data_IF_209793797992
#
_entry.id   IF_209793797992
#
_cell.length_a   1.000
_cell.length_b   1.000
_cell.length_c   1.000
_cell.angle_alpha   90.00
_cell.angle_beta   90.00
_cell.angle_gamma   90.00
#
_symmetry.space_group_name_H-M   'P 1'
#
loop_
_entity.id
_entity.type
_entity.pdbx_description
1 polymer ?
#
# COMPACT_ATOMS: atom_id res chain seq x y z
N UNK A 1 -18.16 13.71 8.77
CA UNK A 1 -16.93 12.57 8.26
C UNK A 1 -16.34 11.83 9.59
N UNK A 2 -16.37 12.55 10.92
CA UNK A 2 -15.46 11.57 12.30
C UNK A 2 -16.94 10.72 12.31
N UNK A 3 -17.86 11.16 12.86
CA UNK A 3 -19.16 10.72 13.84
C UNK A 3 -19.56 9.55 12.51
N UNK A 4 -19.68 9.90 11.15
CA UNK A 4 -19.84 8.47 10.45
C UNK A 4 -18.72 7.50 10.23
N UNK A 5 -17.63 7.69 10.46
CA UNK A 5 -16.17 6.69 10.17
C UNK A 5 -16.42 5.82 11.87
N UNK A 6 -16.66 6.67 13.13
CA UNK A 6 -16.92 6.04 14.12
C UNK A 6 -18.31 5.34 14.32
N UNK A 7 -19.27 5.42 14.12
CA UNK A 7 -20.13 4.17 13.66
C UNK A 7 -20.14 3.03 13.15
N UNK A 8 -19.08 3.34 11.68
CA UNK A 8 -19.30 2.45 10.99
C UNK A 8 -18.08 1.33 11.64
N UNK A 9 -17.07 2.20 12.26
CA UNK A 9 -15.97 1.12 13.23
C UNK A 9 -16.78 0.35 13.73
N UNK A 10 -17.55 0.83 14.82
CA UNK A 10 -18.29 0.35 15.97
C UNK A 10 -19.41 -0.91 15.73
N UNK A 11 -20.06 -0.59 14.23
CA UNK A 11 -20.53 -1.64 13.87
C UNK A 11 -20.07 -2.67 13.02
N UNK A 12 -18.67 -2.52 12.64
CA UNK A 12 -18.00 -3.67 12.52
C UNK A 12 -17.49 -4.67 12.97
N UNK A 13 -16.99 -3.76 14.69
CA UNK A 13 -16.92 -4.47 15.57
C UNK A 13 -18.01 -5.70 16.25
N UNK A 14 -19.29 -4.73 16.78
CA UNK A 14 -20.27 -5.64 16.68
C UNK A 14 -20.54 -6.99 15.84
N UNK A 15 -20.70 -6.41 14.39
CA UNK A 15 -20.65 -7.56 13.50
C UNK A 15 -19.61 -9.13 13.94
N UNK A 16 -18.37 -8.46 14.52
CA UNK A 16 -17.26 -9.39 14.21
C UNK A 16 -17.58 -10.13 15.69
N UNK A 17 -18.07 -9.71 16.54
CA UNK A 17 -18.27 -10.03 18.20
C UNK A 17 -19.22 -11.06 18.04
N UNK A 18 -20.81 -10.51 17.32
CA UNK A 18 -21.58 -11.37 17.10
C UNK A 18 -21.26 -12.85 16.43
N UNK A 19 -20.77 -12.71 15.68
CA UNK A 19 -20.12 -13.80 14.73
C UNK A 19 -19.10 -14.72 15.55
N UNK A 20 -18.22 -14.60 16.02
CA UNK A 20 -17.63 -15.30 16.82
C UNK A 20 -18.29 -15.74 18.08
N UNK A 21 -19.66 -14.94 18.17
CA UNK A 21 -20.76 -15.79 19.41
C UNK A 21 -21.28 -16.99 18.97
N UNK A 22 -21.44 -16.84 17.78
CA UNK A 22 -22.45 -17.50 17.05
C UNK A 22 -21.91 -18.75 16.75
N UNK A 23 -20.36 -18.61 16.52
CA UNK A 23 -19.05 -20.04 16.87
C UNK A 23 -19.54 -21.23 17.77
N UNK A 24 -19.80 -22.32 17.58
CA UNK A 24 -19.90 -23.49 18.80
C UNK A 24 -19.13 -23.32 19.58
N UNK A 25 -17.57 -23.91 19.25
CA UNK A 25 -16.43 -23.80 20.18
C UNK A 25 -15.12 -22.78 20.33
N UNK A 26 -14.82 -23.01 21.59
CA UNK A 26 -13.62 -21.99 21.68
C UNK A 26 -12.63 -21.86 20.71
N UNK A 27 -12.28 -22.87 20.87
CA UNK A 27 -11.31 -23.17 19.78
C UNK A 27 -11.42 -23.10 18.47
N UNK A 28 -12.62 -23.17 18.20
CA UNK A 28 -13.13 -22.35 16.65
C UNK A 28 -12.89 -21.22 16.57
N UNK A 29 -13.69 -20.16 17.55
CA UNK A 29 -13.81 -18.75 17.72
C UNK A 29 -12.38 -18.37 17.49
N UNK A 30 -11.05 -18.82 18.64
CA UNK A 30 -9.57 -18.13 18.32
C UNK A 30 -8.71 -18.50 17.25
N UNK A 31 -9.31 -20.09 16.29
CA UNK A 31 -8.76 -19.89 15.26
C UNK A 31 -9.11 -19.18 13.84
N UNK A 32 -11.19 -18.80 13.97
CA UNK A 32 -11.19 -18.39 13.55
C UNK A 32 -10.69 -16.92 13.19
N UNK A 33 -10.68 -16.24 14.37
CA UNK A 33 -10.10 -14.66 15.09
C UNK A 33 -8.44 -15.05 14.26
N UNK A 34 -7.91 -15.60 14.82
CA UNK A 34 -6.46 -15.62 14.41
C UNK A 34 -6.13 -15.67 12.86
N UNK A 35 -6.68 -16.60 11.67
CA UNK A 35 -6.73 -16.95 10.70
C UNK A 35 -7.10 -15.85 9.94
N UNK A 36 -8.03 -15.09 10.15
CA UNK A 36 -9.11 -14.03 9.68
C UNK A 36 -7.78 -12.38 10.22
N UNK A 37 -7.20 -12.30 11.35
CA UNK A 37 -6.19 -11.58 10.76
C UNK A 37 -4.79 -11.41 10.27
N UNK A 38 -4.51 -12.88 10.42
CA UNK A 38 -3.54 -12.68 9.68
C UNK A 38 -3.75 -13.21 8.08
N UNK A 39 -4.78 -13.38 7.89
CA UNK A 39 -5.03 -13.42 6.17
C UNK A 39 -5.04 -11.72 6.02
N UNK A 40 -5.94 -10.53 7.17
CA UNK A 40 -6.16 -9.15 6.73
C UNK A 40 -4.47 -9.15 6.63
N UNK A 41 -4.00 -9.05 7.90
CA UNK A 41 -2.65 -9.06 7.70
C UNK A 41 -1.56 -8.71 6.89
N UNK A 42 -1.68 -10.20 5.91
CA UNK A 42 -1.10 -10.24 4.90
C UNK A 42 -1.55 -9.65 3.98
N UNK A 43 -2.55 -9.57 3.36
CA UNK A 43 -3.23 -8.78 2.26
C UNK A 43 -2.75 -7.21 2.52
N UNK A 44 -3.06 -6.92 3.48
CA UNK A 44 -2.33 -5.36 3.73
C UNK A 44 -0.80 -4.92 3.55
N UNK A 45 -0.04 -6.04 4.56
CA UNK A 45 1.37 -6.09 4.09
C UNK A 45 1.82 -6.11 2.42
N UNK A 46 1.40 -7.34 2.19
CA UNK A 46 1.39 -7.27 0.16
C UNK A 46 1.32 -6.57 -0.49
N UNK A 47 0.09 -5.23 -0.12
CA UNK A 47 -0.55 -4.29 -0.27
C UNK A 47 0.90 -3.32 -0.28
N UNK A 48 1.05 -2.87 1.26
CA UNK A 48 2.02 -1.83 1.28
C UNK A 48 3.49 -1.71 0.65
N UNK A 49 4.16 -3.06 0.80
CA UNK A 49 5.15 -3.99 0.51
C UNK A 49 5.43 -3.78 -1.40
N UNK A 50 4.28 -3.99 -1.56
CA UNK A 50 4.52 -3.40 -3.52
C UNK A 50 4.73 -2.10 -3.75
N UNK A 51 3.83 -1.33 -2.81
CA UNK A 51 3.98 0.01 -3.65
C UNK A 51 5.19 0.76 -2.77
N UNK A 52 5.78 0.67 -1.70
CA UNK A 52 6.80 1.06 -1.47
C UNK A 52 8.32 0.47 -1.37
N UNK A 53 8.31 -0.88 -1.77
CA UNK A 53 9.39 -1.79 -1.96
C UNK A 53 9.92 -1.74 -3.42
N UNK A 54 9.24 -1.75 -4.47
CA UNK A 54 9.41 -1.72 -6.03
C UNK A 54 9.79 -0.30 -5.89
N UNK A 55 10.50 0.32 -5.47
CA UNK A 55 10.80 1.77 -5.74
C UNK A 55 12.42 1.94 -5.25
N UNK A 56 12.95 2.93 -5.82
CA UNK A 56 14.35 3.85 -5.60
C UNK A 56 14.59 4.32 -3.88
N UNK A 57 15.25 3.76 -2.86
CA UNK A 57 15.76 3.96 -1.85
C UNK A 57 16.56 4.82 -1.63
N UNK A 58 16.05 6.22 -1.25
CA UNK A 58 17.12 7.86 -1.58
C UNK A 58 18.16 7.47 0.15
N UNK A 59 19.61 8.09 0.53
CA UNK A 59 19.73 8.09 1.68
C UNK A 59 18.72 9.62 2.48
N UNK A 60 18.87 9.74 3.50
CA UNK A 60 18.40 10.19 4.06
C UNK A 60 19.09 12.12 4.14
N UNK A 61 20.74 11.94 3.78
CA UNK A 61 21.20 13.08 3.51
C UNK A 61 20.26 13.84 1.54
N UNK A 62 19.53 13.02 0.65
CA UNK A 62 18.85 13.36 0.40
C UNK A 62 18.15 14.86 -0.13
N UNK A 63 18.43 15.38 -1.23
CA UNK A 63 18.23 17.03 -1.79
C UNK A 63 16.38 16.60 -1.55
N UNK A 64 16.06 15.53 -2.22
CA UNK A 64 14.69 14.58 -2.71
C UNK A 64 14.01 14.67 -1.04
N UNK A 65 14.68 14.54 0.21
CA UNK A 65 13.97 14.84 1.53
C UNK A 65 13.04 16.03 1.85
N UNK A 66 13.86 16.92 1.18
CA UNK A 66 12.79 18.65 1.44
C UNK A 66 11.92 18.82 0.76
N UNK A 67 11.29 17.82 -0.60
CA UNK A 67 10.79 18.68 -1.01
C UNK A 67 9.39 17.40 -0.86
N UNK A 68 8.16 17.10 -0.29
CA UNK A 68 7.45 16.41 -0.14
C UNK A 68 6.85 15.90 -1.08
N UNK A 69 6.43 16.11 -1.87
CA UNK A 69 5.39 16.04 -3.41
C UNK A 69 6.72 15.10 -4.07
N UNK A 70 7.81 15.51 -4.42
CA UNK A 70 8.96 14.75 -4.97
C UNK A 70 9.23 13.66 -4.28
N UNK A 71 9.30 13.24 -3.00
CA UNK A 71 8.90 12.24 -2.23
C UNK A 71 8.31 11.24 -2.39
N UNK A 72 7.21 11.87 -2.20
CA UNK A 72 5.87 10.85 -2.32
C UNK A 72 5.71 10.43 -3.59
N UNK A 73 6.17 11.48 -5.03
CA UNK A 73 6.55 10.60 -6.41
C UNK A 73 7.83 9.45 -6.90
N UNK A 74 8.49 9.97 -6.32
CA UNK A 74 9.88 8.90 -6.05
C UNK A 74 10.18 7.81 -5.55
N UNK A 75 8.98 7.76 -3.96
CA UNK A 75 8.99 6.64 -3.34
C UNK A 75 7.74 5.89 -3.46
N UNK A 76 6.73 5.77 -3.96
CA UNK A 76 5.26 5.30 -4.09
C UNK A 76 5.63 4.91 -5.51
N UNK A 77 5.23 4.03 -5.79
CA UNK A 77 4.79 3.02 -7.13
C UNK A 77 2.92 2.99 -6.63
N UNK A 78 2.28 3.23 -7.58
CA UNK A 78 0.97 2.83 -8.06
C UNK A 78 0.60 1.63 -9.00
N UNK A 79 -0.40 0.79 -8.58
CA UNK A 79 -1.03 -0.30 -9.34
C UNK A 79 -1.51 -0.28 -10.27
N UNK A 80 -1.87 -0.66 -11.72
CA UNK A 80 -3.01 -0.45 -12.21
C UNK A 80 -4.49 -1.01 -12.16
N UNK A 81 -5.42 0.15 -12.14
CA UNK A 81 -6.68 -0.26 -11.55
C UNK A 81 -7.42 -1.90 -12.40
N UNK A 82 -8.27 -1.97 -12.03
CA UNK A 82 -9.02 -3.73 -12.75
C UNK A 82 -9.79 -4.44 -11.87
N UNK A 83 -10.82 -4.65 -12.42
CA UNK A 83 -11.83 -5.79 -11.57
C UNK A 83 -11.15 -6.99 -10.57
N UNK A 84 -10.39 -7.57 -10.73
CA UNK A 84 -9.75 -8.50 -10.19
C UNK A 84 -8.87 -7.79 -9.14
N UNK A 85 -8.30 -6.98 -8.93
CA UNK A 85 -7.00 -6.54 -8.77
C UNK A 85 -7.97 -5.53 -7.44
N UNK A 86 -9.47 -4.82 -7.50
CA UNK A 86 -9.91 -4.00 -7.05
C UNK A 86 -10.24 -4.16 -5.67
N UNK A 87 -10.85 -5.90 -6.28
CA UNK A 87 -11.54 -6.71 -4.99
C UNK A 87 -10.28 -7.43 -4.50
N UNK A 88 -9.33 -7.97 -5.09
CA UNK A 88 -7.81 -8.23 -3.86
C UNK A 88 -7.50 -7.66 -3.14
N UNK A 89 -7.12 -6.21 -3.56
CA UNK A 89 -7.10 -5.32 -2.10
C UNK A 89 -8.49 -3.96 -1.99
N UNK A 90 -9.03 -5.15 -1.82
CA UNK A 90 -10.25 -4.41 -0.80
C UNK A 90 -10.63 -3.20 -1.46
N UNK A 91 -10.55 -2.56 -2.64
CA UNK A 91 -10.85 -1.15 -2.85
C UNK A 91 -9.58 -0.04 -2.36
N UNK A 92 -8.57 -0.61 -2.32
CA UNK A 92 -7.42 -0.07 -2.16
C UNK A 92 -6.68 0.01 -2.84
N UNK A 93 -7.21 -0.31 -4.41
CA UNK A 93 -6.92 0.19 -5.54
C UNK A 93 -7.29 1.17 -6.30
N UNK A 94 -8.48 2.19 -5.71
CA UNK A 94 -8.38 3.12 -6.22
C UNK A 94 -7.63 4.62 -4.95
N UNK A 95 -6.60 3.63 -4.25
CA UNK A 95 -4.83 4.43 -4.16
C UNK A 95 -3.85 3.46 -5.06
N UNK A 96 -4.62 3.62 -6.37
CA UNK A 96 -3.79 3.76 -7.60
C UNK A 96 -3.53 4.96 -7.27
N UNK A 97 -4.42 6.00 -6.56
CA UNK A 97 -4.13 6.73 -5.91
C UNK A 97 -2.85 6.94 -4.37
N UNK A 98 -1.89 6.00 -4.35
CA UNK A 98 -1.11 5.85 -3.50
C UNK A 98 -0.96 7.34 -3.11
N UNK A 99 0.31 7.70 -4.27
CA UNK A 99 0.57 8.62 -5.09
C UNK A 99 -0.49 10.15 -4.29
N UNK A 100 -1.25 10.30 -4.62
CA UNK A 100 -2.43 11.03 -4.09
C UNK A 100 -2.89 11.03 -2.82
N UNK A 101 -3.37 9.80 -2.24
CA UNK A 101 -3.16 9.82 -0.67
C UNK A 101 -2.12 10.61 0.12
N UNK A 102 -1.01 10.28 -0.70
CA UNK A 102 -0.10 11.26 0.30
C UNK A 102 0.06 12.54 0.06
N UNK A 103 -0.12 12.76 -1.15
CA UNK A 103 -0.30 14.39 -1.58
C UNK A 103 -1.14 14.57 -0.99
N UNK A 104 -2.50 14.05 -0.88
CA UNK A 104 -3.96 14.70 -0.42
C UNK A 104 -4.29 13.78 0.65
N UNK A 105 -3.59 13.72 1.85
CA UNK A 105 -4.24 12.86 2.96
C UNK A 105 -5.75 12.92 3.59
N UNK A 106 -5.73 14.43 3.50
CA UNK A 106 -7.25 14.92 3.80
C UNK A 106 -8.98 14.44 2.99
N UNK A 107 -8.34 14.85 1.17
CA UNK A 107 -9.28 14.12 0.50
C UNK A 107 -9.62 12.43 0.33
N UNK A 108 -11.29 12.52 0.32
CA UNK A 108 -12.21 11.41 -0.13
C UNK A 108 -11.61 10.27 -0.92
N UNK A 109 -11.49 9.51 -0.42
CA UNK A 109 -10.66 8.15 -1.42
C UNK A 109 -11.90 8.32 -2.97
N UNK A 110 -12.89 8.53 -2.86
CA UNK A 110 -14.02 8.49 -3.99
C UNK A 110 -13.57 9.68 -4.80
N UNK A 111 -13.05 10.64 -4.88
CA UNK A 111 -12.40 11.86 -5.32
C UNK A 111 -10.95 11.17 -6.08
N UNK A 112 -10.29 10.16 -5.30
CA UNK A 112 -9.23 9.85 -5.63
C UNK A 112 -8.80 9.61 -7.18
N UNK A 113 -9.65 8.87 -7.43
CA UNK A 113 -10.09 8.62 -9.12
C UNK A 113 -10.04 9.56 -10.26
N UNK A 114 -10.86 10.81 -9.58
CA UNK A 114 -10.72 11.95 -9.82
C UNK A 114 -9.52 13.07 -10.46
N UNK A 115 -9.20 13.25 -8.92
CA UNK A 115 -7.78 13.51 -9.48
C UNK A 115 -6.51 13.51 -10.15
N UNK A 116 -6.11 11.65 -10.18
CA UNK A 116 -5.45 11.07 -10.67
C UNK A 116 -4.95 11.26 -12.19
N UNK A 117 -5.94 11.64 -12.79
CA UNK A 117 -5.55 12.41 -14.03
C UNK A 117 -4.99 13.53 -14.57
N UNK A 118 -4.94 14.45 -13.10
CA UNK A 118 -4.62 15.58 -13.17
C UNK A 118 -3.45 15.71 -12.57
N UNK A 119 -2.97 14.96 -11.92
CA UNK A 119 -1.66 14.17 -10.67
C UNK A 119 -0.84 14.32 -11.48
N UNK A 120 -0.85 12.94 -12.85
CA UNK A 120 -0.36 12.28 -13.80
C UNK A 120 -0.64 13.33 -15.24
N UNK A 121 -1.13 14.21 -15.28
CA UNK A 121 -1.38 15.37 -16.18
C UNK A 121 0.54 16.58 -15.66
N UNK A 122 0.13 16.70 -14.40
CA UNK A 122 0.49 18.02 -13.85
C UNK A 122 2.33 17.27 -13.41
N UNK A 123 2.74 15.83 -13.32
CA UNK A 123 4.16 15.19 -13.17
C UNK A 123 4.54 14.93 -15.16
N UNK A 124 3.44 14.95 -15.79
CA UNK A 124 3.85 14.95 -17.72
C UNK A 124 4.70 16.47 -17.72
N UNK A 125 4.06 17.44 -17.52
CA UNK A 125 4.20 18.63 -17.82
C UNK A 125 5.66 19.41 -16.96
N UNK A 126 5.58 18.45 -15.91
CA UNK A 126 6.94 18.91 -15.17
C UNK A 126 8.58 17.83 -15.22
N UNK A 127 8.09 16.96 -15.66
CA UNK A 127 9.06 16.37 -16.18
C UNK A 127 8.93 15.28 -14.77
N UNK A 128 8.17 14.68 -14.06
CA UNK A 128 8.06 14.02 -12.51
C UNK A 128 7.60 12.53 -12.76
N UNK A 129 8.49 11.94 -12.17
CA UNK A 129 8.00 10.11 -12.25
C UNK A 129 6.72 10.21 -11.66
N UNK A 130 5.97 9.50 -12.39
CA UNK A 130 4.55 9.07 -11.80
C UNK A 130 4.46 7.04 -12.37
N UNK A 131 4.85 6.54 -11.19
CA UNK A 131 5.19 5.30 -12.02
C UNK A 131 4.21 4.72 -11.53
N UNK A 132 3.19 3.73 -12.70
CA UNK A 132 2.01 3.12 -12.85
C UNK A 132 2.53 1.65 -13.20
N UNK A 133 2.37 0.59 -12.96
CA UNK A 133 2.56 -0.51 -13.58
C UNK A 133 1.78 -1.63 -13.69
N UNK A 134 1.40 -2.79 -14.14
CA UNK A 134 1.14 -3.91 -13.85
C UNK A 134 1.17 -4.74 -12.69
N UNK A 135 0.07 -5.82 -12.29
CA UNK A 135 0.43 -6.59 -11.17
C UNK A 135 1.95 -7.11 -11.07
N UNK A 136 1.99 -8.18 -12.44
CA UNK A 136 3.46 -8.62 -12.17
C UNK A 136 4.08 -8.53 -12.52
N UNK A 137 4.67 -6.64 -13.38
CA UNK A 137 5.69 -6.56 -13.70
C UNK A 137 6.02 -5.62 -12.57
N UNK A 138 5.47 -4.82 -11.65
CA UNK A 138 6.04 -4.61 -10.31
C UNK A 138 6.24 -5.53 -9.43
N UNK A 139 5.40 -6.77 -9.13
CA UNK A 139 6.22 -8.01 -8.37
C UNK A 139 7.54 -8.79 -8.80
N UNK A 140 7.56 -8.22 -9.76
CA UNK A 140 8.68 -9.06 -10.57
C UNK A 140 9.83 -7.72 -9.48
N UNK A 141 9.86 -6.51 -9.99
CA UNK A 141 10.46 -5.50 -9.38
C UNK A 141 10.84 -5.53 -7.95
N UNK A 142 9.91 -5.97 -7.44
CA UNK A 142 9.69 -6.25 -5.69
C UNK A 142 11.10 -7.56 -5.68
N UNK A 143 11.07 -8.45 -6.13
CA UNK A 143 11.63 -9.49 -6.23
C UNK A 143 13.23 -8.94 -6.44
N UNK A 144 13.39 -8.41 -7.38
CA UNK A 144 14.75 -7.95 -8.18
C UNK A 144 15.17 -7.08 -7.04
N UNK A 145 14.60 -5.76 -6.33
CA UNK A 145 14.71 -5.10 -4.98
C UNK A 145 15.34 -5.88 -3.87
N UNK A 146 14.78 -6.95 -3.67
CA UNK A 146 15.00 -7.67 -2.53
C UNK A 146 16.31 -9.06 -2.89
N UNK A 147 16.50 -9.52 -4.26
CA UNK A 147 17.94 -9.73 -4.64
C UNK A 147 19.20 -8.81 -4.77
N UNK A 148 18.39 -7.13 -4.83
CA UNK A 148 19.64 -6.38 -5.02
C UNK A 148 20.03 -5.92 -3.62
N UNK A 149 18.69 -5.75 -2.83
CA UNK A 149 19.40 -5.89 -1.27
C UNK A 149 19.89 -7.04 -0.49
N UNK A 150 19.79 -7.99 -0.85
CA UNK A 150 20.43 -9.25 -0.59
C UNK A 150 21.64 -9.44 -0.85
N UNK A 151 22.17 -9.34 -2.05
CA UNK A 151 23.71 -8.51 -2.85
C UNK A 151 24.16 -7.70 -2.35
N UNK A 152 23.88 -6.13 -1.79
CA UNK A 152 24.39 -5.92 -0.93
C UNK A 152 24.65 -6.10 0.21
N UNK A 153 23.89 -6.83 1.06
CA UNK A 153 24.44 -7.21 2.32
C UNK A 153 24.93 -8.58 2.40
N UNK A 154 25.22 -9.18 1.51
CA UNK A 154 26.65 -10.32 1.31
C UNK A 154 27.75 -9.29 1.13
N UNK A 155 28.07 -8.73 0.17
CA UNK A 155 28.94 -7.84 -0.13
C UNK A 155 29.74 -6.65 1.36
N UNK A 156 28.70 -6.10 2.30
CA UNK A 156 29.35 -5.56 3.25
C UNK A 156 29.48 -6.66 4.22
N UNK A 157 28.81 -8.15 4.25
CA UNK A 157 29.04 -8.87 5.30
C UNK A 157 30.83 -9.64 4.90
N UNK A 158 31.17 -9.73 3.89
CA UNK A 158 32.48 -9.69 2.96
C UNK A 158 33.26 -8.89 3.58
N UNK A 159 33.00 -7.57 3.54
CA UNK A 159 34.08 -6.21 4.13
C UNK A 159 34.11 -6.30 5.82
N UNK A 160 33.31 -6.83 6.63
CA UNK A 160 33.71 -6.77 7.69
C UNK A 160 34.43 -7.54 8.32
N UNK A 161 34.35 -9.00 7.67
CA UNK A 161 35.00 -10.29 8.27
C UNK A 161 36.41 -9.74 7.74
#
# INVERSE_FOLDING_TARGET
MMHSLQVSLTMHWILVLIQLYLLPSMQIRLLFFAVSQLTGGFLLAHVVTYNHYSVNKFPYNSKIMSNYACLQLNTTRNMRPGIFIDWLWGGLNYQVSLIEHHLFPTMPRHNLSKVMPLVKQFCAENDLPYMVDDYFTGWKLEIQQFANVARIASKMKSKIL
#
